data_IF_779965333399
#
_entry.id   IF_779965333399
#
_cell.length_a   1.000
_cell.length_b   1.000
_cell.length_c   1.000
_cell.angle_alpha   90.00
_cell.angle_beta   90.00
_cell.angle_gamma   90.00
#
_symmetry.space_group_name_H-M   'P 1'
#
loop_
_entity.id
_entity.type
_entity.pdbx_description
1 polymer ?
#
# COMPACT_ATOMS: atom_id res chain seq x y z
N UNK A 1 18.78 22.74 34.53
CA UNK A 1 17.78 21.38 34.86
C UNK A 1 16.68 21.82 33.65
N UNK A 2 16.42 23.49 33.47
CA UNK A 2 15.18 23.70 32.41
C UNK A 2 16.05 23.64 30.63
N UNK A 3 17.06 23.22 30.55
CA UNK A 3 17.67 23.19 28.94
C UNK A 3 16.99 21.31 28.74
N UNK A 4 17.20 20.31 29.75
CA UNK A 4 16.69 19.26 29.67
C UNK A 4 15.50 19.09 29.06
N UNK A 5 14.67 20.10 29.82
CA UNK A 5 13.00 19.91 30.01
C UNK A 5 12.30 20.17 28.54
N UNK A 6 13.12 21.53 27.45
CA UNK A 6 12.96 21.69 25.97
C UNK A 6 13.28 20.86 25.07
N UNK A 7 14.30 19.43 25.71
CA UNK A 7 14.55 18.80 24.47
C UNK A 7 13.72 17.49 24.65
N UNK A 8 13.42 17.06 25.84
CA UNK A 8 12.31 16.01 26.32
C UNK A 8 10.99 16.39 25.23
N UNK A 9 10.58 17.59 25.04
CA UNK A 9 8.98 17.67 24.11
C UNK A 9 9.59 18.07 22.55
N UNK A 10 10.63 18.37 22.13
CA UNK A 10 11.06 17.93 20.43
C UNK A 10 11.30 16.91 20.12
N UNK A 11 12.01 15.94 21.08
CA UNK A 11 12.14 14.58 20.64
C UNK A 11 10.66 13.56 21.04
N UNK A 12 10.02 14.31 21.75
CA UNK A 12 8.66 13.32 22.12
C UNK A 12 7.83 13.90 20.50
N UNK A 13 7.57 14.83 20.33
CA UNK A 13 6.87 15.50 19.30
C UNK A 13 7.27 14.82 17.26
N UNK A 14 9.02 14.46 17.67
CA UNK A 14 9.29 13.70 16.21
C UNK A 14 8.91 12.42 16.59
N UNK A 15 9.54 11.91 17.62
CA UNK A 15 8.95 10.55 17.72
C UNK A 15 7.49 9.69 17.46
N UNK A 16 6.60 10.80 18.36
CA UNK A 16 5.03 10.78 17.76
C UNK A 16 5.10 11.11 16.29
N UNK A 17 5.07 11.96 15.76
CA UNK A 17 5.08 11.88 14.38
C UNK A 17 5.25 10.93 13.32
N UNK A 18 6.99 10.25 13.63
CA UNK A 18 7.57 9.27 12.71
C UNK A 18 6.34 8.30 13.63
N UNK A 19 6.08 8.07 14.61
CA UNK A 19 5.20 7.01 15.15
C UNK A 19 3.74 6.99 13.68
N UNK A 20 3.50 8.02 14.13
CA UNK A 20 1.93 8.30 13.40
C UNK A 20 2.53 8.00 12.19
N UNK A 21 2.99 8.37 10.96
CA UNK A 21 3.43 7.98 9.61
C UNK A 21 4.10 6.52 9.72
N UNK A 22 4.13 5.56 10.98
CA UNK A 22 4.72 4.16 10.47
C UNK A 22 3.69 3.46 10.77
N UNK A 23 2.51 3.61 11.85
CA UNK A 23 1.40 3.29 12.01
C UNK A 23 0.00 3.67 10.59
N UNK A 24 -0.03 4.53 9.75
CA UNK A 24 -0.66 4.76 9.13
C UNK A 24 -0.04 4.38 7.92
N UNK A 25 0.80 3.76 7.14
CA UNK A 25 1.28 3.41 6.31
C UNK A 25 1.44 1.91 6.52
N UNK A 26 1.43 1.13 7.45
CA UNK A 26 1.40 0.08 7.81
C UNK A 26 0.01 -0.31 7.99
N UNK A 27 -1.04 0.16 8.89
CA UNK A 27 -2.42 0.03 8.66
C UNK A 27 -2.99 0.48 6.95
N UNK A 28 -2.70 1.20 6.68
CA UNK A 28 -3.19 1.72 4.93
C UNK A 28 -2.68 0.63 4.27
N UNK A 29 -1.34 -0.08 3.90
CA UNK A 29 -1.04 -1.12 3.29
C UNK A 29 -1.64 -2.22 3.75
N UNK A 30 -1.93 -2.71 4.89
CA UNK A 30 -2.66 -4.01 5.34
C UNK A 30 -4.49 -3.86 4.98
N UNK A 31 -5.04 -2.39 5.20
CA UNK A 31 -6.31 -2.44 4.36
C UNK A 31 -6.35 -2.45 3.15
N UNK A 32 -5.04 -2.01 2.24
CA UNK A 32 -5.10 -2.26 1.03
C UNK A 32 -5.53 -3.83 0.71
N UNK A 33 -4.47 -4.27 1.32
CA UNK A 33 -3.97 -5.91 0.59
C UNK A 33 -5.60 -6.75 1.30
N UNK A 34 -6.17 -6.18 2.78
CA UNK A 34 -7.80 -6.69 3.00
C UNK A 34 -8.80 -6.45 1.84
N UNK A 35 -8.90 -5.48 1.17
CA UNK A 35 -9.43 -4.95 0.46
C UNK A 35 -9.42 -5.81 -1.19
N UNK A 36 -8.23 -5.49 -1.65
CA UNK A 36 -8.31 -6.39 -2.99
C UNK A 36 -8.28 -7.64 -2.45
N UNK A 37 -7.65 -8.52 -1.56
CA UNK A 37 -8.52 -9.95 -1.13
C UNK A 37 -9.77 -9.67 -1.05
N UNK A 38 -10.94 -9.25 -0.53
CA UNK A 38 -11.99 -9.19 -0.87
C UNK A 38 -12.54 -8.72 -2.23
N UNK A 39 -11.96 -8.05 -2.89
CA UNK A 39 -12.58 -7.77 -4.50
C UNK A 39 -12.09 -9.45 -5.21
N UNK A 40 -11.07 -9.63 -5.20
CA UNK A 40 -10.59 -10.93 -5.55
C UNK A 40 -11.58 -11.92 -5.44
N UNK A 41 -12.19 -12.08 -4.20
CA UNK A 41 -13.64 -12.90 -3.35
C UNK A 41 -14.39 -12.90 -4.03
N UNK A 42 -14.77 -11.68 -4.27
CA UNK A 42 -15.84 -11.12 -4.59
C UNK A 42 -16.08 -11.59 -6.37
N UNK A 43 -15.22 -11.50 -7.23
CA UNK A 43 -14.99 -11.89 -8.30
C UNK A 43 -15.24 -13.24 -8.61
N UNK A 44 -14.50 -14.20 -7.91
CA UNK A 44 -14.98 -15.35 -8.10
C UNK A 44 -16.20 -16.30 -7.52
N UNK A 45 -16.71 -14.99 -6.78
CA UNK A 45 -18.24 -15.31 -6.34
C UNK A 45 -19.48 -14.77 -7.52
N UNK A 46 -19.32 -14.04 -8.60
CA UNK A 46 -19.44 -13.44 -9.51
C UNK A 46 -20.60 -12.43 -9.06
N UNK A 47 -20.05 -12.18 -8.20
CA UNK A 47 -20.76 -10.63 -7.63
C UNK A 47 -20.70 -9.41 -8.90
N UNK A 48 -21.89 -8.23 -8.57
CA UNK A 48 -21.85 -7.62 -9.61
C UNK A 48 -20.51 -6.42 -9.96
N UNK A 49 -20.35 -6.23 -11.36
CA UNK A 49 -18.98 -5.68 -11.33
C UNK A 49 -19.16 -4.23 -11.12
N UNK A 50 -18.49 -3.59 -10.64
CA UNK A 50 -18.24 -1.73 -10.18
C UNK A 50 -17.01 -1.26 -9.91
N UNK A 51 -16.13 -0.86 -10.34
CA UNK A 51 -14.94 -0.04 -10.30
C UNK A 51 -15.42 0.62 -8.95
N UNK A 52 -16.49 1.50 -8.14
CA UNK A 52 -16.88 2.02 -7.40
C UNK A 52 -17.97 1.22 -5.88
N UNK A 53 -16.79 -0.03 -5.71
CA UNK A 53 -18.03 -1.41 -5.48
C UNK A 53 -17.22 -0.70 -3.81
N UNK A 54 -17.82 -1.62 -2.86
CA UNK A 54 -17.52 -1.42 -1.09
C UNK A 54 -16.44 -1.88 -1.38
N UNK A 55 -15.43 -3.07 -1.98
CA UNK A 55 -14.32 -3.76 -2.03
C UNK A 55 -13.61 -2.92 -2.33
N UNK A 56 -13.61 -1.98 -3.30
CA UNK A 56 -13.12 -0.63 -4.04
C UNK A 56 -12.80 0.20 -3.21
N UNK A 57 -14.11 0.55 -2.27
CA UNK A 57 -13.76 1.34 -1.19
C UNK A 57 -13.10 1.31 0.08
N UNK A 58 -13.17 -0.22 0.70
CA UNK A 58 -12.38 -1.12 1.16
C UNK A 58 -10.73 -0.36 1.33
N UNK A 59 -9.92 -0.36 -0.49
CA UNK A 59 -8.44 -0.26 -0.67
C UNK A 59 -8.48 0.93 -0.53
N UNK A 60 -9.22 1.91 -1.31
CA UNK A 60 -9.54 3.39 -1.60
C UNK A 60 -9.06 4.17 0.54
N UNK A 61 -9.68 3.61 1.19
CA UNK A 61 -9.42 3.80 2.63
C UNK A 61 -7.93 3.50 2.85
N UNK A 62 -7.21 2.60 2.23
CA UNK A 62 -5.80 2.04 2.88
C UNK A 62 -4.94 3.37 1.95
N UNK A 63 -5.41 3.19 1.02
CA UNK A 63 -4.53 4.69 0.16
C UNK A 63 -4.93 5.78 0.37
N UNK A 64 -5.71 6.36 1.42
CA UNK A 64 -5.74 7.35 1.77
C UNK A 64 -5.06 7.63 3.40
N UNK A 65 -4.87 6.25 3.93
CA UNK A 65 -4.25 6.64 4.98
C UNK A 65 -2.44 6.76 4.65
N UNK A 66 -2.26 6.07 3.25
CA UNK A 66 -0.67 6.21 3.00
C UNK A 66 -0.74 7.54 2.76
N UNK A 67 -1.40 8.23 2.29
CA UNK A 67 -1.50 9.41 1.39
C UNK A 67 -0.85 10.54 2.45
N UNK A 68 -1.76 10.33 3.34
CA UNK A 68 -1.70 10.98 4.83
C UNK A 68 -0.39 10.87 5.00
N UNK A 69 0.02 9.64 5.27
CA UNK A 69 1.35 8.93 5.78
C UNK A 69 2.59 9.75 4.85
N UNK A 70 2.48 10.10 3.78
CA UNK A 70 3.18 10.27 2.57
C UNK A 70 2.88 12.26 2.97
N UNK A 71 2.52 12.65 3.02
CA UNK A 71 1.97 14.09 2.94
C UNK A 71 2.78 14.64 4.54
N UNK A 72 2.64 13.86 5.85
CA UNK A 72 3.51 14.39 7.07
C UNK A 72 4.78 13.71 6.87
N UNK A 73 5.05 12.48 6.36
CA UNK A 73 6.76 12.27 6.41
C UNK A 73 7.43 13.76 4.82
N UNK A 74 6.72 14.20 4.09
CA UNK A 74 7.50 15.34 3.39
C UNK A 74 7.39 16.45 4.25
N UNK A 75 6.45 16.70 5.09
CA UNK A 75 6.45 17.91 5.90
C UNK A 75 7.87 17.80 7.14
N UNK A 76 8.04 16.60 7.22
CA UNK A 76 8.58 16.05 8.24
C UNK A 76 10.40 16.45 7.50
N UNK A 77 10.61 15.82 6.53
CA UNK A 77 11.62 16.14 5.31
C UNK A 77 12.39 17.67 5.23
N UNK A 78 11.06 18.22 4.63
CA UNK A 78 11.09 19.79 4.76
C UNK A 78 11.67 20.38 5.89
N UNK A 79 11.13 20.55 7.00
CA UNK A 79 11.10 20.64 8.44
C UNK A 79 12.67 20.44 9.08
N UNK A 80 12.89 19.09 8.94
CA UNK A 80 14.15 18.72 9.87
C UNK A 80 15.19 17.84 8.74
N UNK A 81 16.58 17.89 9.26
CA UNK A 81 17.57 16.51 9.20
C UNK A 81 17.53 15.64 9.56
N UNK A 82 16.72 14.61 8.70
CA UNK A 82 16.32 13.20 9.49
C UNK A 82 17.19 12.03 9.49
N UNK A 83 17.68 10.97 10.20
CA UNK A 83 18.30 10.68 9.88
C UNK A 83 17.97 9.05 8.47
N UNK A 84 19.40 8.69 7.77
CA UNK A 84 19.05 7.60 7.08
C UNK A 84 17.90 7.04 7.09
N UNK A 85 17.64 6.25 7.90
CA UNK A 85 16.65 4.98 7.66
C UNK A 85 15.36 5.79 7.76
N UNK A 86 14.63 6.58 9.01
CA UNK A 86 13.63 7.38 8.44
C UNK A 86 13.30 8.04 7.54
N UNK A 87 14.51 9.14 6.68
CA UNK A 87 14.37 9.46 5.64
C UNK A 87 14.37 8.30 4.14
N UNK A 88 14.90 7.24 4.64
CA UNK A 88 14.43 6.35 3.42
C UNK A 88 13.02 5.47 3.27
N UNK A 89 12.49 5.53 4.79
CA UNK A 89 11.15 5.03 4.67
C UNK A 89 10.42 5.86 4.20
N UNK A 90 10.69 7.08 4.49
CA UNK A 90 9.43 8.18 4.50
C UNK A 90 9.69 8.46 2.76
N UNK A 91 10.85 8.36 1.80
CA UNK A 91 10.72 8.61 0.89
C UNK A 91 10.00 7.57 0.25
N UNK A 92 10.35 5.86 0.24
CA UNK A 92 9.27 4.86 0.16
C UNK A 92 8.04 5.06 -0.02
N UNK A 93 7.72 5.79 1.19
CA UNK A 93 6.03 5.93 1.19
C UNK A 93 5.64 6.65 0.44
N UNK A 94 6.37 7.84 0.20
CA UNK A 94 6.09 9.15 -0.96
C UNK A 94 6.12 8.24 -2.37
N UNK A 95 6.89 7.68 -3.08
CA UNK A 95 7.57 7.12 -4.38
C UNK A 95 6.10 6.13 -4.04
N UNK A 96 5.78 4.81 -3.61
CA UNK A 96 4.35 3.93 -3.32
C UNK A 96 3.31 4.97 -3.19
N UNK A 97 3.00 5.65 -2.42
CA UNK A 97 1.96 6.90 -2.99
C UNK A 97 1.45 7.01 -4.13
N UNK A 98 2.69 7.67 -4.73
CA UNK A 98 2.74 8.09 -5.69
C UNK A 98 1.82 7.61 -6.72
N UNK A 99 2.78 5.90 -6.50
CA UNK A 99 2.87 5.12 -7.57
C UNK A 99 1.18 4.50 -7.35
N UNK A 100 0.59 4.45 -6.31
CA UNK A 100 -1.11 3.71 -5.63
C UNK A 100 -1.94 4.89 -6.69
N UNK A 101 -1.58 6.30 -6.54
CA UNK A 101 -2.71 7.11 -6.70
C UNK A 101 -2.85 6.95 -8.48
N UNK A 102 -1.74 7.47 -8.99
CA UNK A 102 -1.66 7.31 -10.44
C UNK A 102 -2.00 6.10 -10.74
N UNK A 103 -1.93 4.85 -10.55
CA UNK A 103 -1.70 3.57 -11.31
C UNK A 103 -3.48 3.16 -10.52
N UNK A 104 -3.65 3.53 -9.66
CA UNK A 104 -5.22 3.29 -9.89
C UNK A 104 -6.24 4.18 -10.38
N UNK A 105 -5.92 5.40 -10.55
CA UNK A 105 -6.58 5.99 -11.64
C UNK A 105 -6.58 6.05 -13.06
N UNK A 106 -5.06 5.21 -13.27
CA UNK A 106 -5.06 4.54 -15.27
C UNK A 106 -5.46 3.17 -15.05
N UNK A 107 -5.79 2.49 -13.88
CA UNK A 107 -6.81 1.23 -13.66
C UNK A 107 -8.05 1.84 -14.03
N UNK A 108 -8.26 2.32 -13.74
CA UNK A 108 -10.19 3.17 -13.99
C UNK A 108 -10.23 3.32 -15.19
N UNK A 109 -9.36 4.03 -15.39
CA UNK A 109 -9.81 4.32 -17.08
C UNK A 109 -9.16 3.14 -17.75
N UNK A 110 -8.54 2.05 -17.32
CA UNK A 110 -8.37 0.76 -18.60
C UNK A 110 -10.20 0.07 -18.20
N UNK A 111 -11.04 -0.39 -16.95
CA UNK A 111 -11.35 -0.62 -16.76
C UNK A 111 -13.07 -0.31 -17.39
N UNK A 112 -12.79 1.20 -17.93
CA UNK A 112 -13.62 2.21 -18.64
C UNK A 112 -13.67 1.68 -20.43
N UNK A 113 -12.36 1.64 -20.22
CA UNK A 113 -12.41 0.99 -22.05
C UNK A 113 -12.57 0.03 -21.99
N UNK A 114 -11.92 -1.01 -21.77
CA UNK A 114 -11.31 -2.40 -21.54
C UNK A 114 -12.87 -3.59 -21.07
N UNK A 115 -13.36 -2.75 -20.21
CA UNK A 115 -14.33 -3.68 -19.20
C UNK A 115 -13.86 -5.06 -18.53
N UNK A 116 -12.78 -4.77 -18.32
CA UNK A 116 -11.97 -6.12 -17.73
C UNK A 116 -11.32 -5.56 -16.09
N UNK A 117 -11.78 -6.75 -15.13
CA UNK A 117 -10.94 -6.14 -14.08
C UNK A 117 -9.69 -6.98 -13.86
N UNK A 118 -9.07 -5.63 -13.27
CA UNK A 118 -7.67 -5.07 -13.62
C UNK A 118 -6.28 -6.06 -12.88
N UNK A 119 -6.74 -7.04 -12.17
CA UNK A 119 -5.98 -8.04 -11.10
C UNK A 119 -4.29 -8.33 -12.16
N UNK A 120 -4.75 -8.55 -13.13
CA UNK A 120 -3.19 -9.18 -13.85
C UNK A 120 -2.84 -7.82 -15.12
N UNK A 121 -3.46 -6.93 -14.96
CA UNK A 121 -3.49 -5.55 -15.92
C UNK A 121 -2.39 -5.13 -15.86
N UNK A 122 -1.60 -4.84 -17.07
CA UNK A 122 -0.73 -3.81 -17.34
C UNK A 122 -0.91 -2.37 -16.36
N UNK A 123 -1.89 -2.05 -16.00
CA UNK A 123 -1.94 -0.85 -15.56
C UNK A 123 -2.20 -0.73 -13.73
N UNK A 124 -2.66 -2.15 -13.44
CA UNK A 124 -2.36 -2.64 -12.30
C UNK A 124 -1.13 -2.95 -11.47
N UNK A 125 -0.31 -3.42 -11.69
CA UNK A 125 1.28 -3.92 -11.74
C UNK A 125 1.51 -2.88 -10.81
N UNK A 126 2.13 -1.26 -11.16
CA UNK A 126 2.51 -0.35 -10.41
C UNK A 126 2.04 0.15 -9.10
N UNK A 127 0.53 -0.30 -8.98
CA UNK A 127 -0.13 -0.75 -7.85
C UNK A 127 0.18 -1.30 -6.80
N UNK A 128 0.73 -2.52 -7.24
CA UNK A 128 1.21 -3.59 -6.17
C UNK A 128 2.42 -3.36 -6.12
N UNK A 129 3.65 -2.82 -6.81
CA UNK A 129 5.10 -2.32 -6.19
C UNK A 129 4.90 -1.36 -5.65
N UNK A 130 3.53 0.20 -5.90
CA UNK A 130 3.67 1.11 -4.68
C UNK A 130 2.74 0.18 -3.58
N UNK A 131 2.34 -0.33 -3.37
CA UNK A 131 1.86 -1.41 -2.07
C UNK A 131 3.32 -2.04 -0.75
N UNK A 132 4.29 -2.77 -1.96
CA UNK A 132 5.14 -2.81 -1.32
C UNK A 132 5.94 -2.08 -0.89
N UNK A 133 6.58 -0.93 -1.67
CA UNK A 133 7.11 0.33 -1.29
C UNK A 133 6.68 0.73 0.13
N UNK A 134 5.61 1.07 -0.13
CA UNK A 134 4.78 1.56 1.46
C UNK A 134 4.69 0.72 2.71
N UNK A 135 4.79 -0.78 2.41
CA UNK A 135 4.98 -1.92 3.52
C UNK A 135 6.31 -1.15 4.17
N UNK A 136 7.18 -1.36 3.04
CA UNK A 136 8.91 -1.82 3.70
C UNK A 136 9.35 -0.01 4.18
N UNK A 137 8.51 1.23 3.58
CA UNK A 137 8.61 2.29 4.39
C UNK A 137 8.30 2.46 5.33
N UNK A 138 7.18 1.95 5.72
CA UNK A 138 6.34 1.61 7.13
C UNK A 138 7.21 0.63 8.19
N UNK A 139 7.46 -0.43 8.14
CA UNK A 139 8.86 -1.18 8.13
C UNK A 139 9.64 -0.19 8.82
N UNK A 140 10.71 0.45 8.07
CA UNK A 140 11.98 0.77 8.35
C UNK A 140 11.83 2.32 9.67
N UNK A 141 10.29 2.97 9.67
CA UNK A 141 9.98 3.58 10.58
C UNK A 141 9.91 3.37 11.70
N UNK A 142 8.82 2.08 12.09
CA UNK A 142 8.50 1.28 12.91
C UNK A 142 9.54 0.62 13.41
N UNK A 143 10.41 -0.27 12.93
CA UNK A 143 11.84 -0.43 13.89
C UNK A 143 12.56 0.12 13.84
N UNK A 144 12.91 1.46 13.42
CA UNK A 144 14.24 2.13 13.91
C UNK A 144 13.73 3.66 14.48
N UNK A 145 12.41 4.36 14.22
CA UNK A 145 12.49 5.45 14.28
C UNK A 145 10.87 5.80 15.45
N UNK A 146 10.51 4.97 15.77
CA UNK A 146 9.15 5.07 16.23
C UNK A 146 9.07 4.60 17.93
N UNK A 147 8.18 5.23 18.75
CA UNK A 147 8.18 4.94 20.33
C UNK A 147 8.23 3.34 20.66
N UNK A 148 8.17 3.01 21.85
CA UNK A 148 8.37 1.95 22.73
C UNK A 148 6.98 1.14 22.19
N UNK A 149 6.22 1.97 22.03
CA UNK A 149 4.76 1.71 22.42
C UNK A 149 4.55 1.32 21.13
N UNK A 150 4.88 2.07 20.08
CA UNK A 150 4.59 1.66 18.64
C UNK A 150 5.32 0.54 18.08
N UNK A 151 6.64 0.07 18.14
CA UNK A 151 7.53 -0.86 18.30
C UNK A 151 7.08 -2.02 18.08
N UNK A 152 5.89 -2.25 18.89
CA UNK A 152 5.34 -3.48 19.86
C UNK A 152 4.26 -3.79 18.71
N UNK A 153 4.27 -3.62 17.29
CA UNK A 153 3.85 -3.48 16.05
C UNK A 153 4.76 -4.06 15.03
N UNK A 154 6.25 -3.64 15.33
CA UNK A 154 7.07 -4.52 14.37
C UNK A 154 6.61 -5.69 13.99
N UNK A 155 6.17 -6.81 14.74
CA UNK A 155 5.37 -8.34 13.86
C UNK A 155 4.73 -8.13 12.83
N UNK A 156 3.46 -6.96 13.31
CA UNK A 156 2.79 -6.94 12.10
C UNK A 156 2.75 -6.27 11.01
N UNK A 157 3.84 -5.12 11.71
CA UNK A 157 4.56 -4.48 10.30
C UNK A 157 5.26 -5.48 8.85
N UNK A 158 5.88 -6.34 9.75
CA UNK A 158 6.77 -7.32 8.99
C UNK A 158 5.72 -8.56 8.59
N UNK A 159 4.87 -9.30 9.44
CA UNK A 159 3.89 -10.10 8.09
C UNK A 159 2.76 -9.35 7.18
N UNK A 160 2.27 -7.87 7.57
CA UNK A 160 1.72 -7.28 6.19
C UNK A 160 3.29 -6.84 5.10
N UNK A 161 4.23 -6.51 5.15
CA UNK A 161 5.44 -6.46 4.24
C UNK A 161 5.41 -8.09 3.37
N UNK A 162 5.44 -9.01 4.11
CA UNK A 162 5.69 -10.11 3.93
C UNK A 162 4.40 -10.74 2.90
N UNK A 163 3.13 -10.65 3.28
CA UNK A 163 1.76 -10.54 2.70
C UNK A 163 1.82 -9.60 1.19
N UNK A 164 2.45 -8.62 1.40
CA UNK A 164 2.69 -7.50 0.08
C UNK A 164 3.67 -8.28 -1.20
N UNK A 165 4.51 -8.87 -0.64
CA UNK A 165 5.37 -9.38 -1.42
C UNK A 165 4.69 -10.54 -1.75
N UNK A 166 4.15 -11.43 -1.65
CA UNK A 166 3.30 -12.57 -2.06
C UNK A 166 2.06 -12.24 -2.71
N UNK A 167 1.54 -11.03 -2.12
CA UNK A 167 0.41 -10.63 -3.32
C UNK A 167 0.59 -10.61 -4.54
N UNK A 168 1.84 -9.37 -4.90
CA UNK A 168 2.77 -9.49 -6.01
C UNK A 168 3.18 -10.52 -6.58
N UNK A 169 3.62 -11.47 -6.05
CA UNK A 169 4.36 -13.09 -6.22
C UNK A 169 3.27 -13.90 -6.72
N UNK A 170 2.05 -13.77 -6.48
CA UNK A 170 0.48 -14.12 -6.30
C UNK A 170 0.49 -13.93 -8.16
N UNK A 171 0.13 -12.55 -8.31
CA UNK A 171 -0.45 -11.87 -8.95
C UNK A 171 0.42 -12.30 -10.82
N UNK A 172 1.78 -12.05 -10.43
CA UNK A 172 2.93 -11.98 -11.82
C UNK A 172 2.85 -13.52 -11.91
N UNK A 173 3.20 -14.33 -11.43
CA UNK A 173 2.04 -15.98 -11.53
C UNK A 173 1.09 -16.10 -12.57
N UNK A 174 0.19 -15.38 -12.02
CA UNK A 174 -1.04 -15.11 -12.85
C UNK A 174 -0.47 -14.89 -14.23
N UNK A 175 0.08 -13.60 -14.00
CA UNK A 175 0.28 -13.27 -15.46
C UNK A 175 0.68 -14.22 -16.62
N UNK A 176 1.80 -14.78 -15.95
CA UNK A 176 2.58 -15.89 -16.48
C UNK A 176 1.93 -16.82 -16.87
N UNK A 177 0.78 -17.19 -16.01
CA UNK A 177 -0.14 -18.46 -16.15
C UNK A 177 -1.05 -18.35 -16.97
N UNK A 178 -1.91 -17.15 -16.69
CA UNK A 178 -3.08 -17.12 -17.65
C UNK A 178 -2.77 -17.26 -19.40
N UNK A 179 -2.11 -17.22 -19.93
CA UNK A 179 -1.58 -17.82 -21.00
C UNK A 179 -2.01 -19.17 -21.09
N UNK A 180 -1.53 -19.99 -20.42
CA UNK A 180 -1.13 -21.59 -20.06
C UNK A 180 -3.46 -21.77 -19.30
N UNK A 181 -3.77 -20.73 -18.71
CA UNK A 181 -4.64 -21.38 -17.87
C UNK A 181 -6.16 -19.91 -18.32
N UNK A 182 -6.05 -20.02 -19.64
CA UNK A 182 -6.61 -19.08 -20.07
C UNK A 182 -8.62 -19.14 -19.63
N UNK A 183 -9.12 -20.60 -19.73
CA UNK A 183 -10.63 -20.80 -19.05
C UNK A 183 -10.58 -20.56 -17.90
N UNK A 184 -9.79 -21.14 -16.94
CA UNK A 184 -9.85 -20.85 -15.60
C UNK A 184 -9.93 -19.58 -14.88
N UNK A 185 -8.95 -18.35 -15.40
CA UNK A 185 -8.77 -16.91 -15.59
C UNK A 185 -10.50 -16.57 -16.10
N UNK A 186 -10.72 -16.83 -17.60
CA UNK A 186 -11.75 -16.05 -17.65
C UNK A 186 -13.08 -16.52 -17.11
N UNK A 187 -13.03 -17.88 -16.47
CA UNK A 187 -14.68 -17.68 -15.60
C UNK A 187 -14.71 -17.06 -14.38
N UNK A 188 -13.01 -16.64 -13.39
CA UNK A 188 -12.94 -16.45 -12.31
C UNK A 188 -13.15 -14.68 -12.17
N UNK A 189 -12.02 -13.85 -13.28
CA UNK A 189 -12.12 -12.31 -13.27
C UNK A 189 -13.12 -11.86 -14.45
N UNK A 190 -14.13 -12.72 -15.10
CA UNK A 190 -14.52 -12.22 -16.48
C UNK A 190 -13.93 -11.49 -17.36
N UNK A 191 -12.65 -11.57 -17.67
CA UNK A 191 -11.68 -10.84 -18.32
C UNK A 191 -11.38 -11.82 -19.13
N UNK A 192 -11.77 -11.36 -21.11
CA UNK A 192 -11.30 -12.21 -21.79
C UNK A 192 -9.70 -12.62 -21.77
N UNK A 193 -9.21 -13.36 -22.53
CA UNK A 193 -7.88 -13.76 -22.55
C UNK A 193 -6.71 -12.75 -22.97
N UNK A 194 -7.49 -11.63 -23.05
CA UNK A 194 -6.62 -10.15 -23.33
C UNK A 194 -5.69 -10.03 -22.43
N UNK A 195 -4.38 -10.93 -22.03
CA UNK A 195 -3.47 -9.54 -21.28
C UNK A 195 -3.13 -8.48 -22.16
N UNK A 196 -4.24 -7.00 -21.53
CA UNK A 196 -3.42 -5.86 -22.31
C UNK A 196 -3.10 -5.39 -20.76
#
# INVERSE_FOLDING_TARGET
>A
MKAISSLSSIFSRRYSISSIIGILSTFGTGQMLSGGVWDAASHALREPESFWSIQHVAVYVGVSMIAISAILGLILLKKYNLDKFLKRGIQLIIIGSILQIISGYADSVSHEIFGIDGLISLSHQPLEIGLILTALGGFFIIKHHSSPTTRTLLPLSTVILLLSVLWLGFNLALLIGGVILCIPVYEIFSSGCAIL
#
